data_IF_892661868513
#
_entry.id   IF_892661868513
#
_cell.length_a   1.000
_cell.length_b   1.000
_cell.length_c   1.000
_cell.angle_alpha   90.00
_cell.angle_beta   90.00
_cell.angle_gamma   90.00
#
_symmetry.space_group_name_H-M   'P 1'
#
loop_
_entity.id
_entity.type
_entity.pdbx_description
1 polymer ?
#
# COMPACT_ATOMS: atom_id res chain seq x y z
N UNK A 1 75.12 -41.24 -7.68
CA UNK A 1 76.21 -41.60 -6.51
C UNK A 1 75.88 -41.25 -5.50
N UNK A 2 75.63 -41.39 -4.58
CA UNK A 2 75.41 -41.21 -2.93
C UNK A 2 74.60 -39.72 -2.63
N UNK A 3 73.22 -40.09 -2.00
CA UNK A 3 73.19 -40.17 -0.48
C UNK A 3 73.90 -39.14 0.94
N UNK A 4 72.26 -39.00 1.53
CA UNK A 4 72.73 -38.03 2.40
C UNK A 4 71.52 -37.22 3.19
N UNK A 5 70.51 -38.06 3.32
CA UNK A 5 70.08 -37.96 4.60
C UNK A 5 70.31 -36.83 5.59
N UNK A 6 68.76 -36.32 6.56
CA UNK A 6 69.07 -35.25 6.95
C UNK A 6 67.33 -34.46 7.62
N UNK A 7 66.83 -35.64 7.90
CA UNK A 7 65.66 -35.73 8.57
C UNK A 7 65.87 -34.73 9.91
N UNK A 8 65.08 -33.35 10.18
CA UNK A 8 65.18 -33.12 11.53
C UNK A 8 63.52 -32.60 11.21
N UNK A 9 62.42 -33.42 11.67
CA UNK A 9 60.93 -32.85 11.94
C UNK A 9 61.13 -31.66 13.17
N UNK A 10 61.14 -30.54 12.35
CA UNK A 10 60.54 -29.11 13.79
C UNK A 10 59.11 -29.38 13.40
N UNK A 11 58.13 -29.80 14.72
CA UNK A 11 56.90 -29.29 14.76
C UNK A 11 57.22 -27.75 15.09
N UNK A 12 56.46 -26.99 14.30
CA UNK A 12 56.93 -25.59 15.06
C UNK A 12 55.32 -25.26 14.43
N UNK A 13 53.66 -25.33 15.51
CA UNK A 13 53.09 -24.75 16.05
C UNK A 13 51.98 -24.18 14.61
N UNK A 14 51.05 -24.93 14.00
CA UNK A 14 50.21 -23.68 13.72
C UNK A 14 49.09 -22.80 14.67
N UNK A 15 49.91 -21.53 14.26
CA UNK A 15 49.45 -20.40 15.21
C UNK A 15 48.35 -20.61 14.45
N UNK A 16 47.05 -20.73 15.67
CA UNK A 16 45.56 -20.71 14.47
C UNK A 16 45.58 -18.91 15.64
N UNK A 17 45.58 -18.06 14.40
CA UNK A 17 45.39 -16.97 14.27
C UNK A 17 43.36 -17.08 14.52
N UNK A 18 42.91 -17.16 15.85
CA UNK A 18 41.75 -17.05 16.22
C UNK A 18 41.91 -15.44 16.34
N UNK A 19 41.10 -14.67 15.07
CA UNK A 19 40.57 -13.43 15.01
C UNK A 19 39.28 -13.33 15.91
N UNK A 20 40.13 -12.92 17.51
CA UNK A 20 38.40 -12.52 18.32
C UNK A 20 38.04 -10.86 18.16
N UNK A 21 37.14 -11.39 17.07
CA UNK A 21 35.79 -10.13 16.88
C UNK A 21 34.93 -10.03 17.68
N UNK A 22 35.22 -10.67 19.10
CA UNK A 22 34.12 -10.85 19.69
C UNK A 22 34.37 -9.21 20.59
N UNK A 23 33.38 -8.22 20.06
CA UNK A 23 32.71 -7.01 20.98
C UNK A 23 32.95 -5.69 19.68
N UNK A 24 32.71 -5.48 18.55
CA UNK A 24 32.52 -4.62 17.78
C UNK A 24 31.02 -4.42 18.47
N UNK A 25 30.45 -3.16 19.05
CA UNK A 25 29.10 -2.92 19.48
C UNK A 25 28.61 -2.74 18.16
N UNK A 26 27.35 -3.38 17.95
CA UNK A 26 26.37 -3.24 17.00
C UNK A 26 26.49 -1.70 17.04
N UNK A 27 26.10 -1.01 16.82
CA UNK A 27 26.25 0.52 16.20
C UNK A 27 24.40 0.59 15.69
N UNK A 28 23.79 -0.36 16.69
CA UNK A 28 22.21 0.39 16.27
C UNK A 28 21.89 1.56 16.00
N UNK A 29 21.68 1.36 14.69
CA UNK A 29 20.97 3.21 14.46
C UNK A 29 19.45 3.03 14.56
N UNK A 30 19.00 3.85 15.42
CA UNK A 30 17.92 4.02 15.73
C UNK A 30 17.36 4.80 14.40
N UNK A 31 16.16 3.68 13.98
CA UNK A 31 15.44 4.89 12.57
C UNK A 31 15.18 6.29 13.19
N UNK A 32 14.95 7.43 12.36
CA UNK A 32 14.70 8.68 12.48
C UNK A 32 13.25 8.17 12.74
N UNK A 33 12.35 9.40 13.15
CA UNK A 33 10.92 9.47 13.22
C UNK A 33 10.45 9.01 11.92
N UNK A 34 11.08 9.53 10.79
CA UNK A 34 10.37 9.80 9.38
C UNK A 34 10.62 8.72 8.57
N UNK A 35 11.75 7.66 8.76
CA UNK A 35 11.97 6.85 8.45
C UNK A 35 11.46 5.64 8.90
N UNK A 36 10.94 5.74 10.01
CA UNK A 36 9.84 4.86 11.11
C UNK A 36 8.59 5.00 10.14
N UNK A 37 8.26 6.23 9.85
CA UNK A 37 7.18 6.77 9.25
C UNK A 37 6.85 6.02 7.77
N UNK A 38 7.57 6.12 7.30
CA UNK A 38 7.99 6.08 5.75
C UNK A 38 7.71 4.25 5.81
N UNK A 39 8.69 3.45 6.57
CA UNK A 39 8.57 1.96 6.95
C UNK A 39 6.94 1.49 7.31
N UNK A 40 6.41 1.83 8.15
CA UNK A 40 5.01 1.66 8.44
C UNK A 40 3.96 2.07 7.16
N UNK A 41 4.55 3.06 6.66
CA UNK A 41 3.33 2.91 5.52
C UNK A 41 3.59 2.60 4.48
N UNK A 42 4.95 1.56 3.84
CA UNK A 42 5.03 0.54 2.65
C UNK A 42 4.51 0.09 3.01
N UNK A 43 4.96 -0.75 4.43
CA UNK A 43 3.92 -1.75 4.77
C UNK A 43 3.30 -1.99 5.33
N UNK A 44 2.35 -0.77 5.41
CA UNK A 44 0.43 -1.10 5.30
C UNK A 44 0.08 -1.39 4.29
N UNK A 45 0.70 -0.54 3.04
CA UNK A 45 0.34 -0.44 1.73
C UNK A 45 1.00 -1.99 0.88
N UNK A 46 1.63 -2.85 1.59
CA UNK A 46 2.11 -3.72 1.09
C UNK A 46 1.20 -5.21 1.32
N UNK A 47 0.55 -4.93 2.31
CA UNK A 47 -0.07 -5.40 3.33
C UNK A 47 -1.86 -5.76 2.52
N UNK A 48 -2.00 -4.87 2.05
CA UNK A 48 -3.09 -4.22 1.00
C UNK A 48 -3.39 -4.65 -0.50
N UNK A 49 -1.77 -5.62 -0.28
CA UNK A 49 -2.01 -5.87 -1.92
C UNK A 49 -2.39 -7.47 -2.01
N UNK A 50 -3.03 -7.73 -3.29
CA UNK A 50 -3.05 -9.22 -4.13
C UNK A 50 -4.96 -9.59 -3.44
N UNK A 51 -5.81 -8.47 -2.89
CA UNK A 51 -6.73 -8.70 -2.80
C UNK A 51 -7.66 -8.90 -4.15
N UNK A 52 -7.47 -8.32 -5.30
CA UNK A 52 -8.02 -8.60 -6.48
C UNK A 52 -9.21 -7.70 -7.00
N UNK A 53 -10.26 -8.29 -6.16
CA UNK A 53 -11.49 -7.40 -5.99
C UNK A 53 -12.47 -7.19 -5.09
N UNK A 54 -13.24 -5.95 -4.41
CA UNK A 54 -13.94 -6.51 -3.08
C UNK A 54 -15.33 -5.67 -3.80
N UNK A 55 -16.49 -6.08 -3.34
CA UNK A 55 -17.72 -5.92 -3.24
C UNK A 55 -18.59 -5.64 -1.76
N UNK A 56 -19.19 -4.52 -1.58
CA UNK A 56 -19.36 -4.72 -0.24
C UNK A 56 -21.00 -3.75 -0.53
N UNK A 57 -22.10 -3.70 0.39
CA UNK A 57 -23.20 -3.12 0.51
C UNK A 57 -23.34 -2.34 1.90
N UNK A 58 -23.73 -1.19 2.06
CA UNK A 58 -23.06 -0.51 3.14
C UNK A 58 -24.82 0.38 3.23
N UNK A 59 -24.45 0.85 4.50
CA UNK A 59 -25.70 2.02 5.09
C UNK A 59 -24.72 3.33 5.09
N UNK A 60 -24.88 4.12 4.17
CA UNK A 60 -24.33 5.61 4.65
C UNK A 60 -25.49 7.11 5.48
N UNK A 61 -24.62 7.10 6.64
CA UNK A 61 -25.57 7.90 7.69
C UNK A 61 -24.99 9.11 7.46
N UNK A 62 -25.86 10.26 6.67
CA UNK A 62 -25.03 11.75 6.68
C UNK A 62 -26.04 12.32 7.99
N UNK A 63 -25.06 13.24 8.72
CA UNK A 63 -25.48 14.26 9.60
C UNK A 63 -24.85 15.52 9.21
N UNK A 64 -25.94 17.02 9.60
CA UNK A 64 -25.40 17.92 9.02
C UNK A 64 -25.22 18.58 10.67
N UNK A 65 -24.79 19.56 10.95
CA UNK A 65 -24.54 20.54 12.37
C UNK A 65 -25.85 21.07 13.01
N UNK A 66 -27.40 21.17 12.11
CA UNK A 66 -28.64 21.40 12.94
C UNK A 66 -29.55 19.71 12.73
N UNK A 67 -28.44 18.94 13.20
CA UNK A 67 -29.20 18.21 13.74
C UNK A 67 -29.52 16.65 12.70
N UNK A 68 -30.06 17.21 11.10
CA UNK A 68 -30.77 16.66 10.40
C UNK A 68 -29.67 15.71 9.98
N UNK A 69 -30.51 14.42 9.50
CA UNK A 69 -30.00 12.92 8.69
C UNK A 69 -30.67 12.33 7.85
N UNK A 70 -29.78 12.28 6.66
CA UNK A 70 -29.85 11.61 5.25
C UNK A 70 -29.21 9.91 5.84
N UNK A 71 -30.43 9.07 5.02
CA UNK A 71 -29.74 7.51 4.98
C UNK A 71 -29.52 7.73 3.54
N UNK A 72 -28.51 6.44 3.40
CA UNK A 72 -28.38 6.00 1.55
C UNK A 72 -28.04 4.66 1.89
N UNK A 73 -28.69 3.93 1.11
CA UNK A 73 -28.07 2.50 0.95
C UNK A 73 -27.38 2.65 -0.62
N UNK A 74 -26.13 1.95 -0.91
CA UNK A 74 -25.18 1.55 -1.79
C UNK A 74 -24.40 0.43 -2.00
N UNK A 75 -23.90 0.26 -2.83
CA UNK A 75 -22.69 -0.65 -2.85
C UNK A 75 -21.77 -0.14 -4.00
N UNK A 76 -20.38 -0.62 -3.50
CA UNK A 76 -18.99 -0.41 -3.87
C UNK A 76 -18.56 -1.85 -4.28
N UNK A 77 -18.33 -1.29 -5.34
CA UNK A 77 -17.21 -2.94 -6.13
C UNK A 77 -15.64 -2.01 -6.56
N UNK A 78 -14.43 -2.89 -5.98
CA UNK A 78 -13.38 -1.90 -5.59
C UNK A 78 -12.46 -2.80 -6.83
N UNK A 79 -12.12 -2.67 -7.87
CA UNK A 79 -10.61 -4.11 -8.32
C UNK A 79 -9.41 -3.26 -8.10
N UNK A 80 -8.57 -4.14 -7.66
CA UNK A 80 -7.43 -3.76 -7.45
C UNK A 80 -6.44 -3.73 -8.34
N UNK A 81 -5.39 -2.26 -9.01
CA UNK A 81 -4.74 -2.52 -9.98
C UNK A 81 -3.14 -2.58 -9.37
N UNK A 82 -2.39 -3.41 -9.75
CA UNK A 82 -1.27 -3.87 -9.11
C UNK A 82 -0.52 -2.94 -10.04
N UNK A 83 -0.29 -1.86 -11.01
CA UNK A 83 0.91 -0.99 -11.91
C UNK A 83 1.06 -0.25 -10.90
N UNK A 84 2.36 0.30 -10.71
CA UNK A 84 2.44 0.99 -9.33
C UNK A 84 2.44 2.53 -9.84
N UNK A 85 1.89 3.32 -10.77
CA UNK A 85 1.50 4.44 -11.14
C UNK A 85 0.19 4.74 -11.29
N UNK A 86 -0.60 3.80 -10.89
CA UNK A 86 -1.99 3.59 -10.42
C UNK A 86 -2.49 3.22 -9.38
N UNK A 87 -3.72 3.51 -8.53
CA UNK A 87 -4.33 3.52 -7.93
C UNK A 87 -6.06 2.19 -7.94
N UNK A 88 -5.94 1.75 -7.37
CA UNK A 88 -7.47 1.25 -7.75
C UNK A 88 -9.00 1.76 -8.45
N UNK A 89 -9.37 1.25 -9.45
CA UNK A 89 -10.56 1.39 -9.41
C UNK A 89 -12.21 0.80 -8.76
N UNK A 90 -13.15 2.37 -8.60
CA UNK A 90 -14.14 1.52 -7.84
C UNK A 90 -15.64 2.07 -8.24
N UNK A 91 -16.32 1.73 -8.18
CA UNK A 91 -17.64 2.04 -8.78
C UNK A 91 -18.97 2.13 -7.67
N UNK A 92 -18.79 2.37 -7.14
CA UNK A 92 -20.09 3.27 -5.89
C UNK A 92 -21.48 3.12 -7.09
N UNK A 93 -22.36 2.86 -6.19
CA UNK A 93 -23.96 2.83 -6.71
C UNK A 93 -24.82 3.13 -6.05
N UNK A 94 -25.60 3.71 -5.91
CA UNK A 94 -26.81 4.35 -4.82
C UNK A 94 -27.97 3.42 -5.01
N UNK A 95 -28.23 2.86 -4.19
CA UNK A 95 -29.48 2.02 -4.78
C UNK A 95 -30.60 2.38 -3.32
N UNK A 96 -30.98 3.43 -2.77
CA UNK A 96 -31.55 4.08 -1.96
C UNK A 96 -31.18 5.42 -1.14
N UNK A 97 -32.53 6.72 -1.25
CA UNK A 97 -33.44 6.50 -1.48
C UNK A 97 -33.68 7.27 -2.83
N UNK A 98 -35.29 7.21 -3.57
CA UNK A 98 -35.48 7.07 -4.78
C UNK A 98 -34.99 8.30 -5.28
N UNK A 99 -34.43 9.54 -4.69
CA UNK A 99 -34.01 10.75 -5.56
C UNK A 99 -32.91 10.44 -5.58
N UNK A 100 -31.55 9.54 -5.02
CA UNK A 100 -30.43 9.18 -6.09
C UNK A 100 -30.28 7.70 -6.44
N UNK A 101 -31.14 7.21 -6.31
CA UNK A 101 -31.40 5.70 -7.10
C UNK A 101 -30.67 5.57 -8.35
N UNK A 102 -30.14 4.40 -8.35
CA UNK A 102 -29.49 4.55 -9.89
C UNK A 102 -28.63 5.64 -10.03
N UNK A 103 -27.91 6.82 -9.60
CA UNK A 103 -26.61 7.32 -9.64
C UNK A 103 -25.57 6.40 -9.02
N UNK A 104 -24.71 6.68 -9.81
CA UNK A 104 -23.19 6.03 -9.76
C UNK A 104 -22.12 7.22 -9.70
N UNK A 105 -20.91 6.45 -8.90
CA UNK A 105 -19.56 6.97 -9.30
C UNK A 105 -18.59 6.03 -9.43
N UNK A 106 -17.69 6.57 -10.93
CA UNK A 106 -16.39 5.77 -11.01
C UNK A 106 -15.11 6.70 -10.49
N UNK A 107 -14.35 5.92 -10.53
CA UNK A 107 -13.23 6.64 -9.91
C UNK A 107 -11.82 5.81 -10.51
N UNK A 108 -11.04 6.27 -11.21
CA UNK A 108 -9.56 5.60 -11.52
C UNK A 108 -8.51 6.32 -10.58
N UNK A 109 -8.10 5.94 -9.91
CA UNK A 109 -7.29 6.41 -8.44
C UNK A 109 -6.00 6.86 -9.10
N UNK A 110 -5.29 7.67 -9.48
CA UNK A 110 -3.70 7.77 -9.88
C UNK A 110 -2.84 8.54 -8.55
N UNK A 111 -1.60 7.58 -8.76
CA UNK A 111 -0.88 8.08 -7.79
C UNK A 111 -0.22 9.42 -7.90
N UNK A 112 0.59 9.76 -8.46
CA UNK A 112 1.34 11.38 -8.99
C UNK A 112 0.26 12.18 -9.88
N UNK A 113 -0.92 11.86 -10.32
CA UNK A 113 -1.56 12.75 -11.00
C UNK A 113 -2.91 12.88 -10.06
N UNK A 114 -3.60 13.33 -10.44
CA UNK A 114 -5.88 13.70 -10.23
C UNK A 114 -6.31 12.65 -10.39
N UNK A 115 -7.22 12.20 -9.72
CA UNK A 115 -7.90 11.03 -10.45
C UNK A 115 -8.85 11.40 -11.67
N UNK A 116 -9.16 10.48 -12.33
CA UNK A 116 -10.38 10.25 -13.38
C UNK A 116 -11.52 9.80 -12.36
N UNK A 117 -12.56 10.73 -12.81
CA UNK A 117 -13.91 10.61 -12.04
C UNK A 117 -15.37 11.07 -12.75
N UNK A 118 -15.63 10.07 -12.25
CA UNK A 118 -17.05 10.51 -13.70
C UNK A 118 -18.43 10.34 -12.33
N UNK A 119 -19.08 10.66 -12.45
CA UNK A 119 -20.54 10.90 -12.19
C UNK A 119 -21.89 10.74 -13.03
N UNK A 120 -22.49 9.59 -13.13
CA UNK A 120 -23.70 9.10 -14.15
C UNK A 120 -24.87 9.63 -13.27
N UNK A 121 -26.04 10.05 -13.72
CA UNK A 121 -27.10 10.99 -13.18
C UNK A 121 -28.28 10.49 -13.79
N UNK A 122 -29.26 9.50 -13.67
CA UNK A 122 -29.78 8.81 -13.72
C UNK A 122 -31.43 9.15 -14.97
N UNK A 123 -31.50 10.77 -13.81
CA UNK A 123 -32.97 11.21 -14.08
C UNK A 123 -32.30 12.23 -15.51
N UNK A 124 -31.12 12.50 -15.58
CA UNK A 124 -30.08 13.08 -16.65
C UNK A 124 -29.79 12.03 -18.55
N UNK A 125 -30.08 10.93 -17.82
CA UNK A 125 -29.19 9.63 -18.45
C UNK A 125 -27.44 9.95 -19.09
N UNK A 126 -26.52 11.35 -18.44
CA UNK A 126 -25.66 11.40 -18.98
C UNK A 126 -24.47 11.41 -17.41
N UNK A 127 -23.26 10.98 -18.15
CA UNK A 127 -22.41 11.28 -17.93
C UNK A 127 -21.37 12.05 -17.53
N UNK A 128 -20.96 12.87 -16.46
CA UNK A 128 -20.08 13.97 -16.00
C UNK A 128 -18.64 13.83 -15.69
N UNK A 129 -17.85 13.81 -16.33
CA UNK A 129 -16.40 14.28 -15.50
C UNK A 129 -16.15 15.46 -14.52
N UNK A 130 -15.90 14.70 -13.35
CA UNK A 130 -15.69 15.28 -12.15
C UNK A 130 -13.91 15.89 -12.45
N UNK A 131 -13.64 17.40 -12.34
CA UNK A 131 -12.22 17.43 -12.40
C UNK A 131 -11.69 17.28 -10.82
N UNK A 132 -10.39 16.88 -10.84
CA UNK A 132 -9.69 16.69 -9.51
C UNK A 132 -9.14 17.78 -9.33
N UNK A 133 -9.53 18.54 -9.90
CA UNK A 133 -8.48 20.15 -9.15
C UNK A 133 -8.90 20.75 -8.25
N UNK A 134 -9.48 20.31 -7.79
CA UNK A 134 -10.33 21.19 -6.40
C UNK A 134 -10.15 20.69 -5.40
N UNK A 135 -9.16 19.89 -4.60
CA UNK A 135 -9.40 19.51 -3.33
C UNK A 135 -8.21 20.65 -2.84
#
# INVERSE_FOLDING_TARGET
>A
MLVGSGLVRSFSLLGFVSVIAFGMPELTYAESPEEKGLSIAIEGDQRDRGFVDSSVRLEMILRNRHGESSTRELRIKTLEILDADLGDKSLTIFDHPRDVKGSAFLSFTRINEPDDQWLYLPALKRVKRISSANK
#
